data_IF_890228011541
#
_entry.id   IF_890228011541
#
_cell.length_a   1.000
_cell.length_b   1.000
_cell.length_c   1.000
_cell.angle_alpha   90.00
_cell.angle_beta   90.00
_cell.angle_gamma   90.00
#
_symmetry.space_group_name_H-M   'P 1'
#
loop_
_entity.id
_entity.type
_entity.pdbx_description
1 polymer ?
#
# COMPACT_ATOMS: atom_id res chain seq x y z
N UNK A 1 -13.35 -20.56 0.45
CA UNK A 1 -12.84 -19.49 -0.64
C UNK A 1 -11.65 -19.77 -1.66
N UNK A 2 -11.62 -20.07 -3.10
CA UNK A 2 -10.69 -19.94 -3.37
C UNK A 2 -9.49 -18.61 -3.87
N UNK A 3 -8.54 -18.82 -4.33
CA UNK A 3 -7.18 -18.03 -4.17
C UNK A 3 -7.69 -16.94 -5.58
N UNK A 4 -8.98 -17.51 -6.54
CA UNK A 4 -8.90 -16.19 -7.37
C UNK A 4 -10.17 -15.45 -6.49
N UNK A 5 -11.31 -15.58 -5.96
CA UNK A 5 -12.12 -15.08 -4.86
C UNK A 5 -11.35 -14.09 -4.06
N UNK A 6 -10.46 -14.59 -3.72
CA UNK A 6 -9.66 -13.77 -2.89
C UNK A 6 -9.28 -12.60 -3.35
N UNK A 7 -8.38 -13.05 -4.65
CA UNK A 7 -7.89 -11.84 -5.44
C UNK A 7 -8.96 -10.83 -5.98
N UNK A 8 -10.53 -11.59 -6.26
CA UNK A 8 -11.27 -10.48 -6.75
C UNK A 8 -12.00 -9.58 -5.41
N UNK A 9 -11.82 -10.61 -4.50
CA UNK A 9 -12.29 -9.09 -2.96
C UNK A 9 -11.46 -8.22 -3.31
N UNK A 10 -9.87 -8.37 -3.12
CA UNK A 10 -8.64 -7.46 -3.13
C UNK A 10 -9.16 -6.25 -4.03
N UNK A 11 -9.26 -6.65 -5.61
CA UNK A 11 -9.52 -5.79 -6.51
C UNK A 11 -10.60 -4.93 -6.38
N UNK A 12 -11.59 -5.07 -5.68
CA UNK A 12 -12.63 -4.32 -4.88
C UNK A 12 -12.91 -4.13 -4.02
N UNK A 13 -11.74 -3.37 -2.71
CA UNK A 13 -11.41 -3.24 -2.02
C UNK A 13 -12.17 -1.84 -2.34
N UNK A 14 -13.37 -1.48 -1.47
CA UNK A 14 -14.02 0.37 -1.40
C UNK A 14 -12.84 1.14 -0.74
N UNK A 15 -12.18 1.62 -1.74
CA UNK A 15 -11.32 2.97 -0.72
C UNK A 15 -12.49 4.36 -1.11
N UNK A 16 -12.31 4.83 0.05
CA UNK A 16 -12.91 6.32 -0.16
C UNK A 16 -12.09 6.92 -1.15
N UNK A 17 -13.29 7.54 -1.76
CA UNK A 17 -13.08 8.88 -2.94
C UNK A 17 -14.33 9.95 -2.78
N UNK A 18 -13.30 11.19 -2.58
CA UNK A 18 -13.84 12.44 -3.29
C UNK A 18 -12.73 13.28 -3.62
N UNK A 19 -13.52 14.13 -4.96
CA UNK A 19 -13.31 15.43 -5.35
C UNK A 19 -11.70 14.75 -6.22
N UNK A 20 -11.77 13.47 -6.57
CA UNK A 20 -10.06 13.16 -6.85
C UNK A 20 -8.90 12.48 -5.88
N UNK A 21 -9.58 12.54 -4.69
CA UNK A 21 -8.88 12.41 -3.83
C UNK A 21 -8.98 10.97 -3.16
N UNK A 22 -8.00 10.12 -3.12
CA UNK A 22 -8.04 8.73 -2.62
C UNK A 22 -7.46 8.66 -0.99
N UNK A 23 -8.48 8.31 -0.28
CA UNK A 23 -7.38 7.88 0.80
C UNK A 23 -7.09 6.21 1.34
N UNK A 24 -5.53 6.05 0.95
CA UNK A 24 -5.19 4.87 0.80
C UNK A 24 -5.19 3.85 2.77
N UNK A 25 -6.36 4.32 3.16
CA UNK A 25 -6.19 3.80 4.49
C UNK A 25 -6.29 2.01 4.83
N UNK A 26 -7.66 1.44 3.50
CA UNK A 26 -7.59 0.42 3.87
C UNK A 26 -6.62 -0.77 3.20
N UNK A 27 -6.11 -0.18 1.73
CA UNK A 27 -4.84 -0.86 1.16
C UNK A 27 -3.86 -0.87 2.41
N UNK A 28 -3.13 0.31 2.55
CA UNK A 28 -2.34 0.40 3.82
C UNK A 28 -2.29 -0.45 5.07
N UNK A 29 -3.52 -0.96 5.18
CA UNK A 29 -3.57 -1.46 6.84
C UNK A 29 -3.71 -2.99 6.19
N UNK A 30 -3.93 -3.39 4.75
CA UNK A 30 -4.11 -4.51 4.38
C UNK A 30 -2.35 -4.93 3.98
N UNK A 31 -1.81 -3.91 3.18
CA UNK A 31 -0.31 -4.02 3.14
C UNK A 31 0.92 -4.87 4.19
N UNK A 32 0.17 -4.10 5.27
CA UNK A 32 0.73 -3.35 6.49
C UNK A 32 0.56 -5.51 6.91
N UNK A 33 -0.82 -6.03 7.00
CA UNK A 33 -1.24 -7.07 7.65
C UNK A 33 -0.59 -8.25 6.82
N UNK A 34 -0.42 -8.07 5.49
CA UNK A 34 0.18 -9.35 4.78
C UNK A 34 1.86 -9.38 4.94
N UNK A 35 2.64 -8.18 5.32
CA UNK A 35 3.78 -8.06 5.88
C UNK A 35 3.77 -8.49 7.07
N UNK A 36 3.05 -8.66 8.11
CA UNK A 36 2.85 -9.49 9.55
C UNK A 36 3.09 -11.05 8.94
N UNK A 37 1.99 -11.38 8.01
CA UNK A 37 1.62 -12.74 8.00
C UNK A 37 3.29 -13.40 7.37
N UNK A 38 3.66 -12.66 6.05
CA UNK A 38 5.05 -13.32 5.54
C UNK A 38 5.60 -13.45 6.19
N UNK A 39 5.86 -12.54 7.28
CA UNK A 39 7.10 -12.67 8.45
C UNK A 39 6.54 -14.03 9.37
N UNK A 40 5.39 -14.46 9.65
CA UNK A 40 5.06 -15.95 10.42
C UNK A 40 4.49 -14.76 11.61
N UNK A 41 4.07 -13.58 11.65
CA UNK A 41 3.63 -12.97 13.07
C UNK A 41 2.24 -13.75 13.43
N UNK A 42 1.84 -13.34 14.40
CA UNK A 42 0.18 -13.85 14.77
C UNK A 42 -0.97 -13.31 14.19
N UNK A 43 -1.86 -13.97 13.54
CA UNK A 43 -2.71 -13.77 12.98
C UNK A 43 -3.73 -12.78 13.38
N UNK A 44 -3.88 -12.80 14.42
CA UNK A 44 -4.61 -11.11 15.32
C UNK A 44 -3.25 -10.59 15.94
N UNK A 45 -4.06 -8.90 15.55
CA UNK A 45 -3.32 -7.51 15.69
C UNK A 45 -3.60 -6.74 16.68
N UNK A 46 -3.28 -6.38 17.66
CA UNK A 46 -4.11 -5.45 18.20
C UNK A 46 -4.24 -3.69 17.38
N UNK A 47 -5.38 -3.09 18.40
CA UNK A 47 -5.83 -2.30 17.90
C UNK A 47 -4.54 -1.01 17.65
N UNK A 48 -4.18 -1.10 19.01
CA UNK A 48 -2.82 -0.16 19.67
C UNK A 48 -1.80 -0.31 18.70
N UNK A 49 -1.75 -1.76 18.25
CA UNK A 49 -0.24 -1.20 17.24
C UNK A 49 -0.67 -1.02 15.38
N UNK A 50 -1.65 -1.51 15.20
CA UNK A 50 -2.36 -1.07 14.17
C UNK A 50 -2.50 0.49 13.96
N UNK A 51 -3.12 1.16 15.40
CA UNK A 51 -3.07 2.83 14.88
C UNK A 51 -1.85 3.62 14.99
N UNK A 52 -1.16 3.29 15.19
CA UNK A 52 0.42 3.62 15.54
C UNK A 52 1.00 3.12 14.50
N UNK A 53 0.92 2.35 13.85
CA UNK A 53 1.75 1.87 12.62
C UNK A 53 1.24 1.99 11.54
N UNK A 54 0.15 2.11 11.18
CA UNK A 54 -0.96 2.76 10.34
C UNK A 54 -1.07 4.28 10.55
N UNK A 55 -0.93 4.94 11.51
CA UNK A 55 -0.80 6.61 11.21
C UNK A 55 0.44 6.36 10.61
N UNK A 56 1.79 6.12 10.45
CA UNK A 56 3.25 6.18 10.51
C UNK A 56 2.95 6.07 8.69
N UNK A 57 1.83 5.08 7.94
CA UNK A 57 2.08 4.70 7.16
C UNK A 57 1.35 5.57 6.06
N UNK A 58 0.25 6.13 7.02
CA UNK A 58 -0.34 7.44 5.99
C UNK A 58 -0.01 8.82 6.32
N UNK A 59 1.10 9.04 6.99
CA UNK A 59 1.48 10.50 6.67
C UNK A 59 2.84 9.98 5.93
N UNK A 60 3.72 9.08 6.03
CA UNK A 60 4.31 8.96 5.17
C UNK A 60 4.00 8.52 3.21
N UNK A 61 2.97 7.70 3.11
CA UNK A 61 2.43 7.27 1.77
C UNK A 61 0.83 7.99 1.25
N UNK A 62 0.43 8.53 2.56
CA UNK A 62 -0.80 8.66 2.17
C UNK A 62 -0.86 10.36 1.95
N UNK A 63 -1.69 11.05 1.32
CA UNK A 63 -2.43 12.44 1.40
C UNK A 63 -2.70 13.43 2.61
N UNK A 64 -1.45 14.25 2.06
CA UNK A 64 -1.76 14.73 3.83
C UNK A 64 -3.01 15.48 4.28
N UNK A 65 -2.97 14.83 6.04
CA UNK A 65 -4.45 15.42 6.73
C UNK A 65 -3.91 15.97 7.48
N UNK A 66 -5.15 16.99 8.48
CA UNK A 66 -4.75 17.11 9.39
C UNK A 66 -5.23 16.13 10.86
N UNK A 67 -6.06 15.33 10.15
CA UNK A 67 -6.53 13.86 10.99
C UNK A 67 -6.66 12.54 10.63
N UNK A 68 -5.99 12.03 11.23
CA UNK A 68 -6.07 10.10 10.72
C UNK A 68 -6.83 9.64 11.97
N UNK A 69 -8.42 9.04 10.98
CA UNK A 69 -8.98 8.53 11.41
C UNK A 69 -8.59 7.12 11.42
N UNK A 70 -7.30 6.21 12.25
CA UNK A 70 -7.41 5.01 12.11
C UNK A 70 -7.95 3.61 12.55
N UNK A 71 -9.57 4.44 13.28
CA UNK A 71 -10.36 2.92 14.04
C UNK A 71 -11.54 3.01 12.65
N UNK A 72 -11.61 3.40 12.07
CA UNK A 72 -12.35 3.93 10.95
C UNK A 72 -12.28 2.11 9.82
N UNK A 73 -10.63 2.27 9.45
CA UNK A 73 -10.63 1.14 8.30
C UNK A 73 -10.35 -0.15 9.04
N UNK A 74 -10.01 -0.14 10.48
CA UNK A 74 -10.00 -1.02 11.06
C UNK A 74 -11.12 -2.22 11.13
N UNK A 75 -12.17 -1.26 11.32
CA UNK A 75 -13.66 -2.08 11.45
C UNK A 75 -14.26 -2.34 10.05
N UNK A 76 -13.87 -1.50 9.28
CA UNK A 76 -14.50 -1.61 8.07
C UNK A 76 -14.21 -2.80 7.02
N UNK A 77 -13.01 -3.22 7.74
CA UNK A 77 -12.50 -4.45 6.86
C UNK A 77 -13.66 -5.51 6.96
N UNK A 78 -14.33 -5.57 8.03
CA UNK A 78 -15.17 -6.59 8.27
C UNK A 78 -16.18 -6.67 7.41
N UNK A 79 -16.77 -5.24 6.57
CA UNK A 79 -17.80 -5.53 5.78
C UNK A 79 -17.48 -5.81 4.37
N UNK A 80 -15.78 -6.12 4.01
CA UNK A 80 -15.47 -6.67 2.87
C UNK A 80 -15.56 -8.04 3.20
N UNK A 81 -15.73 -9.01 4.23
CA UNK A 81 -15.88 -10.09 4.53
C UNK A 81 -14.75 -10.82 4.91
N UNK A 82 -13.41 -10.19 5.02
CA UNK A 82 -11.72 -10.21 5.03
C UNK A 82 -11.37 -10.61 6.73
N UNK A 83 -12.16 -9.97 7.33
CA UNK A 83 -11.67 -9.59 8.52
C UNK A 83 -12.52 -9.71 9.91
N UNK A 84 -11.66 -10.24 10.83
CA UNK A 84 -12.56 -9.99 11.79
C UNK A 84 -11.56 -9.79 13.17
N UNK A 85 -12.86 -9.81 14.32
CA UNK A 85 -12.55 -8.62 15.68
C UNK A 85 -12.50 -9.54 16.72
N UNK A 86 -12.11 -9.06 17.42
CA UNK A 86 -11.94 -10.00 18.97
C UNK A 86 -11.65 -8.73 20.26
N UNK A 87 -11.98 -8.88 21.39
CA UNK A 87 -11.87 -8.45 22.20
C UNK A 87 -12.41 -8.30 23.52
N UNK A 88 -12.16 -8.12 24.64
CA UNK A 88 -13.50 -8.25 25.85
C UNK A 88 -15.07 -8.09 25.27
N UNK A 89 -15.60 -7.41 24.77
CA UNK A 89 -16.81 -7.39 24.24
C UNK A 89 -16.84 -7.63 22.69
N UNK A 90 -17.83 -8.31 22.43
CA UNK A 90 -18.10 -8.27 21.09
C UNK A 90 -18.62 -7.29 20.30
N UNK A 91 -17.83 -6.00 19.41
CA UNK A 91 -18.61 -4.94 18.70
C UNK A 91 -19.27 -5.48 17.49
N UNK A 92 -20.04 -4.50 17.39
CA UNK A 92 -20.51 -4.46 15.89
C UNK A 92 -19.74 -3.30 15.16
N UNK A 93 -19.23 -4.23 13.91
CA UNK A 93 -18.29 -4.11 13.28
C UNK A 93 -19.14 -2.32 12.29
N UNK A 94 -20.25 -2.46 12.27
CA UNK A 94 -21.12 -1.80 11.48
C UNK A 94 -21.04 0.16 11.94
N UNK A 95 -20.88 -0.19 12.94
CA UNK A 95 -20.86 0.92 14.33
C UNK A 95 -19.26 1.66 14.00
N UNK A 96 -19.45 3.14 14.53
CA UNK A 96 -18.20 3.82 14.48
C UNK A 96 -17.72 3.72 15.53
N UNK A 97 -17.21 2.74 16.10
CA UNK A 97 -16.49 3.16 17.63
C UNK A 97 -15.40 4.08 17.92
N UNK A 98 -14.66 4.73 18.71
CA UNK A 98 -14.64 5.62 18.75
C UNK A 98 -12.53 4.88 19.29
N UNK A 99 -11.66 5.73 18.65
CA UNK A 99 -10.44 4.64 19.05
C UNK A 99 -10.20 4.28 20.90
N UNK A 100 -10.92 5.12 21.49
CA UNK A 100 -11.06 5.23 23.07
C UNK A 100 -11.68 4.06 23.32
N UNK A 101 -12.87 3.49 22.93
CA UNK A 101 -13.50 2.21 22.56
C UNK A 101 -12.56 1.37 22.31
N UNK A 102 -12.30 1.61 21.20
CA UNK A 102 -11.37 0.14 20.41
C UNK A 102 -10.19 -0.53 21.72
N UNK A 103 -9.57 0.67 22.51
CA UNK A 103 -8.71 0.21 23.10
C UNK A 103 -9.11 -0.21 24.55
N UNK A 104 -10.00 0.31 24.86
CA UNK A 104 -10.49 -0.07 26.23
C UNK A 104 -11.37 -1.52 26.01
N UNK A 105 -11.63 -1.63 25.19
CA UNK A 105 -11.68 -3.40 24.78
C UNK A 105 -10.52 -4.40 24.49
N UNK A 106 -9.66 -3.58 24.83
CA UNK A 106 -8.48 -4.56 24.00
C UNK A 106 -8.77 -5.16 22.58
N UNK A 107 -9.20 -4.17 22.10
CA UNK A 107 -9.47 -5.20 20.09
C UNK A 107 -8.58 -5.49 19.99
N UNK A 108 -8.77 -6.86 18.96
CA UNK A 108 -7.96 -7.47 17.88
C UNK A 108 -8.64 -7.54 16.97
N UNK A 109 -7.73 -7.62 15.81
CA UNK A 109 -8.65 -7.78 14.34
C UNK A 109 -7.28 -8.23 13.81
N UNK A 110 -8.19 -9.10 12.59
CA UNK A 110 -7.13 -10.27 11.60
C UNK A 110 -7.91 -10.34 10.36
N UNK A 111 -7.04 -11.27 9.50
CA UNK A 111 -7.72 -12.00 8.69
C UNK A 111 -8.98 -13.68 9.11
N UNK A 112 -10.02 -13.39 8.76
CA UNK A 112 -11.09 -14.82 8.76
C UNK A 112 -9.91 -16.03 8.91
N UNK A 113 -10.47 -16.83 9.44
CA UNK A 113 -9.52 -18.01 10.05
C UNK A 113 -8.91 -18.59 8.57
N UNK A 114 -10.43 -18.69 7.33
CA UNK A 114 -10.19 -19.08 6.46
C UNK A 114 -9.39 -18.20 5.39
N UNK A 115 -9.40 -17.37 5.44
CA UNK A 115 -8.50 -16.61 4.45
C UNK A 115 -6.75 -16.54 5.59
N UNK A 116 -6.79 -16.48 6.53
CA UNK A 116 -5.57 -16.97 7.13
C UNK A 116 -4.79 -18.25 6.71
N UNK A 117 -5.71 -19.66 6.76
CA UNK A 117 -5.02 -20.74 5.97
C UNK A 117 -4.56 -20.16 4.83
N UNK A 118 -5.33 -20.10 4.19
CA UNK A 118 -5.28 -19.70 2.36
C UNK A 118 -3.56 -18.92 2.00
N UNK A 119 -3.47 -17.98 2.67
CA UNK A 119 -2.27 -17.25 3.06
C UNK A 119 -1.50 -17.98 3.65
N UNK A 120 -1.28 -19.07 4.65
CA UNK A 120 -0.34 -18.87 5.03
C UNK A 120 0.35 -20.27 4.58
N UNK A 121 -0.32 -21.16 3.49
CA UNK A 121 0.08 -22.24 2.79
C UNK A 121 0.31 -21.54 1.56
N UNK A 122 0.18 -20.88 1.03
CA UNK A 122 0.64 -20.06 -0.21
C UNK A 122 0.83 -18.45 -0.17
N UNK A 123 2.00 -18.47 0.06
CA UNK A 123 3.25 -17.32 0.22
C UNK A 123 3.04 -16.17 -1.32
N UNK A 124 3.00 -17.13 -2.34
CA UNK A 124 2.87 -16.72 -3.67
C UNK A 124 1.59 -15.67 -3.67
N UNK A 125 0.46 -16.37 -2.95
CA UNK A 125 -0.68 -15.24 -3.41
C UNK A 125 -0.81 -14.26 -2.41
N UNK A 126 0.00 -14.14 -1.22
CA UNK A 126 0.38 -12.59 -0.56
C UNK A 126 1.29 -11.84 -1.39
N UNK A 127 2.31 -12.03 -2.02
CA UNK A 127 2.77 -11.44 -2.66
C UNK A 127 1.67 -11.06 -4.63
N UNK A 128 0.99 -11.43 -4.75
CA UNK A 128 0.43 -11.02 -5.95
C UNK A 128 -1.39 -10.30 -5.35
N UNK A 129 -1.20 -10.40 -4.12
CA UNK A 129 -2.20 -9.43 -3.48
C UNK A 129 -1.89 -8.41 -3.23
N UNK A 130 -0.79 -8.39 -2.58
CA UNK A 130 -0.10 -6.77 -2.46
C UNK A 130 0.40 -6.12 -3.64
N UNK A 131 0.73 -6.94 -4.89
CA UNK A 131 0.86 -6.52 -6.19
C UNK A 131 -0.26 -5.72 -6.48
N UNK A 132 -1.42 -6.63 -6.36
CA UNK A 132 -2.67 -5.83 -6.70
C UNK A 132 -3.27 -4.48 -6.14
N UNK A 133 -2.83 -4.37 -4.49
CA UNK A 133 -2.88 -3.31 -3.83
C UNK A 133 -2.31 -2.27 -3.95
N UNK A 134 -1.28 -2.35 -4.76
CA UNK A 134 0.05 -1.45 -5.15
C UNK A 134 -0.29 -1.42 -6.26
N UNK A 135 -0.75 -1.83 -7.17
CA UNK A 135 -0.48 -1.21 -8.90
C UNK A 135 -1.84 -0.64 -8.70
N UNK A 136 -3.35 -0.94 -8.12
CA UNK A 136 -4.36 0.01 -7.73
C UNK A 136 -4.31 1.53 -6.59
N UNK A 137 -3.62 1.17 -6.40
CA UNK A 137 -3.72 2.46 -4.85
C UNK A 137 -2.53 3.94 -5.16
N UNK A 138 -1.55 2.89 -5.24
CA UNK A 138 -0.23 3.94 -4.98
C UNK A 138 0.31 4.14 -6.64
N UNK A 139 1.49 4.83 -6.95
CA UNK A 139 2.01 5.52 -7.99
C UNK A 139 3.35 4.08 -7.77
N UNK A 140 3.75 3.87 -8.85
CA UNK A 140 5.20 2.79 -9.08
C UNK A 140 6.14 3.22 -7.99
N UNK A 141 6.34 4.44 -8.22
CA UNK A 141 7.68 4.98 -7.66
C UNK A 141 7.72 4.94 -6.21
N UNK A 142 6.13 4.52 -5.32
CA UNK A 142 6.36 4.68 -4.08
C UNK A 142 6.02 2.67 -3.24
N UNK A 143 5.99 2.02 -4.60
CA UNK A 143 5.76 0.37 -4.29
C UNK A 143 6.92 -0.16 -3.08
N UNK A 144 7.89 0.37 -3.63
CA UNK A 144 9.41 -0.66 -3.35
C UNK A 144 9.42 0.02 -1.71
N UNK A 145 9.33 2.03 -1.66
CA UNK A 145 9.26 2.01 -0.31
C UNK A 145 7.95 1.66 0.71
N UNK A 146 6.45 1.62 0.15
CA UNK A 146 5.58 0.87 1.31
C UNK A 146 5.72 -0.94 1.08
N UNK A 147 6.78 -1.30 0.26
CA UNK A 147 7.11 -2.36 0.81
C UNK A 147 7.72 -3.26 1.78
N UNK A 148 9.26 -2.29 1.35
CA UNK A 148 10.28 -1.97 2.36
C UNK A 148 9.73 -2.07 4.04
N UNK A 149 8.71 -0.60 4.02
CA UNK A 149 8.23 -0.19 5.39
C UNK A 149 7.21 -1.06 6.27
N UNK A 150 6.20 -1.51 5.48
CA UNK A 150 5.56 -2.83 6.08
C UNK A 150 6.31 -4.16 5.98
N UNK A 151 7.38 -3.90 5.86
CA UNK A 151 8.49 -5.58 5.73
C UNK A 151 7.81 -6.88 5.24
N UNK A 152 7.42 -6.36 3.98
CA UNK A 152 6.98 -7.87 2.76
C UNK A 152 8.49 -7.95 1.99
N UNK A 153 9.16 -8.48 2.14
CA UNK A 153 10.36 -8.99 1.79
C UNK A 153 9.97 -9.46 -0.24
N UNK A 154 9.39 -8.92 -0.97
CA UNK A 154 9.25 -9.08 -2.33
C UNK A 154 10.33 -8.42 -2.77
N UNK A 155 11.19 -9.85 -3.43
CA UNK A 155 11.96 -9.63 -4.97
C UNK A 155 10.41 -9.93 -5.60
N UNK A 156 10.20 -8.76 -6.28
CA UNK A 156 9.06 -8.67 -7.28
C UNK A 156 9.52 -9.54 -8.12
N UNK A 157 9.25 -10.87 -8.17
CA UNK A 157 9.40 -11.80 -9.61
C UNK A 157 8.82 -11.09 -10.36
N UNK A 158 9.66 -10.34 -11.54
CA UNK A 158 9.43 -10.58 -13.11
C UNK A 158 8.37 -9.65 -13.73
N UNK A 159 7.29 -8.63 -12.95
CA UNK A 159 6.28 -7.78 -12.86
C UNK A 159 6.17 -5.78 -12.68
N UNK A 160 6.85 -5.72 -10.89
CA UNK A 160 7.38 -4.51 -11.39
C UNK A 160 9.01 -3.91 -11.73
N UNK A 161 8.70 -4.67 -13.07
CA UNK A 161 10.26 -3.96 -14.20
C UNK A 161 9.36 -2.62 -14.62
N UNK A 162 9.47 -1.47 -14.04
CA UNK A 162 9.69 -0.41 -14.09
C UNK A 162 9.41 -0.36 -16.57
N UNK A 163 8.73 -0.02 -17.10
CA UNK A 163 8.61 -0.26 -18.66
C UNK A 163 10.15 0.55 -18.41
N UNK A 164 11.30 -0.45 -19.26
CA UNK A 164 12.08 -0.02 -19.20
C UNK A 164 12.27 1.14 -20.47
N UNK A 165 11.34 1.09 -21.08
CA UNK A 165 11.21 2.40 -22.25
C UNK A 165 10.74 3.47 -21.68
N UNK A 166 9.72 3.60 -20.93
CA UNK A 166 9.41 4.95 -20.35
C UNK A 166 9.79 5.27 -19.35
N UNK A 167 11.12 4.67 -18.59
CA UNK A 167 11.99 5.18 -17.77
C UNK A 167 13.10 6.00 -18.74
N UNK A 168 13.87 5.20 -19.94
CA UNK A 168 14.60 5.55 -20.60
C UNK A 168 13.97 6.95 -21.86
N UNK A 169 12.72 6.19 -21.77
CA UNK A 169 12.59 8.21 -22.39
C UNK A 169 12.21 9.21 -21.83
N UNK A 170 11.80 9.12 -20.49
CA UNK A 170 11.51 10.34 -19.88
C UNK A 170 13.26 11.11 -19.22
N UNK A 171 14.11 9.65 -18.99
CA UNK A 171 15.75 10.04 -18.09
C UNK A 171 15.91 11.18 -19.47
N UNK A 172 16.05 10.21 -21.04
CA UNK A 172 16.87 11.08 -21.92
C UNK A 172 16.10 12.22 -22.32
N UNK A 173 14.81 12.48 -22.25
CA UNK A 173 14.04 13.68 -22.31
C UNK A 173 14.37 14.89 -21.20
N UNK A 174 15.35 14.85 -19.85
CA UNK A 174 15.39 15.40 -19.12
C UNK A 174 16.95 15.41 -19.10
N UNK A 175 18.05 14.82 -20.14
CA UNK A 175 18.93 14.59 -20.03
C UNK A 175 19.72 14.15 -18.73
N UNK A 176 19.11 13.28 -18.12
CA UNK A 176 19.25 12.41 -17.25
C UNK A 176 19.58 12.92 -15.96
N UNK A 177 19.25 14.14 -16.04
CA UNK A 177 19.06 15.42 -14.61
C UNK A 177 17.58 15.60 -14.16
N UNK A 178 18.01 16.00 -12.71
CA UNK A 178 16.72 15.98 -11.91
C UNK A 178 15.75 17.59 -12.66
N UNK A 179 14.77 17.36 -12.69
CA UNK A 179 14.11 18.18 -13.66
C UNK A 179 13.99 19.95 -12.83
N UNK A 180 13.69 19.55 -11.05
CA UNK A 180 13.78 20.60 -10.29
C UNK A 180 14.97 21.32 -9.65
N UNK A 181 16.26 20.92 -10.15
CA UNK A 181 17.32 21.47 -8.94
C UNK A 181 18.87 20.74 -10.37
N UNK A 182 18.71 20.42 -11.37
CA UNK A 182 19.46 19.78 -12.45
C UNK A 182 20.60 18.58 -11.36
N UNK A 183 20.04 18.20 -10.38
CA UNK A 183 21.24 17.27 -9.83
C UNK A 183 21.58 16.08 -11.11
N UNK A 184 22.97 15.85 -11.25
CA UNK A 184 23.22 14.56 -11.73
C UNK A 184 24.73 13.78 -11.82
N UNK A 185 24.47 13.07 -10.82
CA UNK A 185 25.45 12.55 -10.45
C UNK A 185 25.85 10.59 -11.39
N UNK A 186 26.57 9.89 -11.57
CA UNK A 186 27.20 9.42 -12.59
C UNK A 186 28.30 8.47 -12.02
N UNK A 187 27.85 7.15 -11.66
CA UNK A 187 28.59 6.18 -11.01
C UNK A 187 29.24 4.88 -12.32
N UNK A 188 30.29 5.07 -12.83
CA UNK A 188 30.78 4.59 -14.08
C UNK A 188 29.06 4.67 -15.30
N UNK A 189 28.48 3.51 -16.09
CA UNK A 189 27.27 4.10 -16.56
C UNK A 189 26.47 3.66 -16.30
N UNK A 190 25.98 4.07 -14.93
CA UNK A 190 25.00 4.01 -14.10
C UNK A 190 24.16 5.46 -13.57
N UNK A 191 23.25 5.90 -13.92
CA UNK A 191 22.88 6.92 -13.13
C UNK A 191 22.37 6.67 -11.97
N UNK A 192 23.17 7.85 -10.59
CA UNK A 192 22.30 7.49 -9.10
C UNK A 192 21.33 8.36 -9.07
N UNK A 193 20.47 8.13 -8.45
CA UNK A 193 19.37 9.35 -7.67
C UNK A 193 18.69 9.74 -8.46
N UNK A 194 18.91 9.76 -9.77
CA UNK A 194 17.24 10.71 -10.75
C UNK A 194 16.88 9.24 -10.99
N UNK A 195 14.95 9.76 -11.37
CA UNK A 195 13.87 8.87 -11.23
C UNK A 195 13.54 9.41 -12.18
N UNK A 196 12.28 8.74 -12.92
CA UNK A 196 11.30 9.23 -13.71
C UNK A 196 10.24 8.60 -12.87
N UNK A 197 9.07 10.02 -12.71
CA UNK A 197 7.70 9.84 -11.98
C UNK A 197 6.56 10.22 -12.91
N UNK A 198 5.52 9.79 -13.02
CA UNK A 198 4.43 10.60 -13.55
C UNK A 198 4.19 11.84 -13.23
N UNK A 199 3.82 12.63 -13.98
CA UNK A 199 2.88 14.08 -13.24
C UNK A 199 1.68 13.97 -12.77
N UNK A 200 0.57 13.48 -13.65
CA UNK A 200 -0.41 13.11 -13.71
C UNK A 200 -0.46 11.15 -13.16
N UNK A 201 -0.77 10.49 -12.12
CA UNK A 201 -0.74 9.13 -12.25
C UNK A 201 -1.73 8.14 -12.99
N UNK A 202 -0.95 7.13 -13.42
CA UNK A 202 -1.86 6.30 -14.41
C UNK A 202 -3.14 5.99 -13.95
N UNK A 203 -2.86 6.20 -12.87
CA UNK A 203 -4.56 5.35 -11.96
C UNK A 203 -5.19 6.44 -12.05
N UNK A 204 -5.12 7.68 -12.63
CA UNK A 204 -5.89 9.32 -12.25
C UNK A 204 -6.39 9.52 -13.73
N UNK A 205 -5.99 8.15 -14.51
CA UNK A 205 -6.06 8.49 -16.33
C UNK A 205 -4.98 9.30 -17.06
N UNK A 206 -3.69 9.40 -16.63
CA UNK A 206 -2.78 9.74 -16.62
C UNK A 206 -2.06 9.06 -17.79
N UNK A 207 -1.71 9.50 -19.21
CA UNK A 207 -1.15 8.87 -20.11
C UNK A 207 0.29 8.42 -19.79
N UNK A 208 0.98 7.24 -20.31
CA UNK A 208 2.31 6.83 -20.31
C UNK A 208 2.71 7.24 -21.81
N UNK A 209 2.93 8.73 -21.72
CA UNK A 209 3.81 9.67 -22.56
C UNK A 209 4.16 10.92 -22.34
N UNK A 210 5.90 10.92 -22.59
CA UNK A 210 6.56 12.20 -22.48
C UNK A 210 5.95 13.40 -21.97
N UNK A 211 4.96 13.80 -22.35
CA UNK A 211 4.30 14.77 -22.07
C UNK A 211 4.21 14.76 -20.54
N UNK A 212 3.64 13.31 -19.61
CA UNK A 212 2.53 13.21 -18.35
C UNK A 212 4.16 12.74 -17.51
N UNK A 213 5.32 12.73 -18.17
CA UNK A 213 6.52 12.42 -17.33
C UNK A 213 7.93 13.31 -16.66
N UNK A 214 8.37 12.92 -15.41
CA UNK A 214 9.31 14.36 -15.18
C UNK A 214 10.00 13.36 -14.59
N UNK A 215 11.69 13.50 -14.44
CA UNK A 215 12.71 13.03 -14.00
C UNK A 215 12.78 14.03 -12.78
N UNK A 216 12.83 13.49 -12.00
CA UNK A 216 13.20 13.87 -10.00
C UNK A 216 14.37 13.15 -9.67
N UNK A 217 15.07 14.21 -8.53
CA UNK A 217 16.37 13.76 -7.66
C UNK A 217 15.59 12.89 -6.68
N UNK A 218 15.38 11.45 -6.48
CA UNK A 218 15.71 10.71 -5.01
C UNK A 218 16.54 10.73 -3.79
N UNK A 219 17.06 11.49 -3.03
CA UNK A 219 17.72 10.57 -1.76
C UNK A 219 17.13 10.00 -1.04
N UNK A 220 18.22 8.86 -1.24
CA UNK A 220 17.73 7.20 -0.41
C UNK A 220 18.55 7.54 1.23
#
# INVERSE_FOLDING_TARGET
MKAEELKNIFSNIVTWKRGGERAPHKPLLLLYVLGRLDRKEPRFISYEDVKENLKHLLVEFGPYRRSYKSSYPFLRLSNDGIWELSGKNELDSKQDWSDQVLLNNETYGGFTKEIYSLLTKDRKLIRELAGILLEQNFPETMHQDILNEVGLGIELAGKLSRDPQFRERILRAYEYRCAVCGFNVRLGNRLIAVEAAHIKWHQAGGPDQEENGIALYHAS
#
